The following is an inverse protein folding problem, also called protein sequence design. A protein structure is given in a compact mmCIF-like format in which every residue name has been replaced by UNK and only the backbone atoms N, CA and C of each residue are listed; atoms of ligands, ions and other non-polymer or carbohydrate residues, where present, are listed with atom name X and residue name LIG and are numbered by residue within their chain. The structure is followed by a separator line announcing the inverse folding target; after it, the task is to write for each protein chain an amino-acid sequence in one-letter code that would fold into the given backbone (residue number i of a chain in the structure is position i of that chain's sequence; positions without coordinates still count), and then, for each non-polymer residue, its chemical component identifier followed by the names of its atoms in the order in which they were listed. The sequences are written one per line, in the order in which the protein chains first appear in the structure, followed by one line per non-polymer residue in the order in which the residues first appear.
data_IF_031065417183
#
_entry.id   IF_031065417183
#
_cell.length_a   1.000
_cell.length_b   1.000
_cell.length_c   1.000
_cell.angle_alpha   90.00
_cell.angle_beta   90.00
_cell.angle_gamma   90.00
#
_symmetry.space_group_name_H-M   'P 1'
#
loop_
_entity.id
_entity.type
_entity.pdbx_description
1 polymer ?
#
# COMPACT_ATOMS: atom_id res chain seq x y z
N UNK A 1 -9.53 -5.43 27.08
CA UNK A 1 -9.16 -3.86 26.72
C UNK A 1 -8.19 -3.70 26.16
N UNK A 2 -6.81 -3.83 26.49
CA UNK A 2 -5.84 -3.86 25.38
C UNK A 2 -5.94 -4.39 23.78
N UNK A 3 -7.19 -4.99 23.34
CA UNK A 3 -7.29 -6.08 22.08
C UNK A 3 -8.17 -4.98 21.55
N UNK A 4 -9.31 -4.35 22.05
CA UNK A 4 -10.49 -3.37 21.38
C UNK A 4 -9.53 -2.13 21.23
N UNK A 5 -8.76 -1.72 22.01
CA UNK A 5 -7.86 -0.38 21.82
C UNK A 5 -7.08 -0.50 20.65
N UNK A 6 -6.42 -2.13 20.12
CA UNK A 6 -5.62 -2.27 19.27
C UNK A 6 -6.72 -2.55 17.83
N UNK A 7 -7.27 -2.98 18.06
CA UNK A 7 -8.41 -3.23 16.73
C UNK A 7 -9.03 -1.56 16.20
N UNK A 8 -9.32 -0.93 17.03
CA UNK A 8 -9.54 0.55 16.89
C UNK A 8 -8.90 1.40 16.34
N UNK A 9 -7.80 0.97 16.87
CA UNK A 9 -6.38 1.98 16.57
C UNK A 9 -6.05 1.22 15.10
N UNK A 10 -6.24 -0.01 15.12
CA UNK A 10 -5.78 -0.50 13.73
C UNK A 10 -7.17 0.32 12.62
N UNK A 11 -7.99 0.29 12.86
CA UNK A 11 -9.26 0.64 12.02
C UNK A 11 -9.09 2.24 11.72
N UNK A 12 -8.31 2.88 12.87
CA UNK A 12 -8.24 4.47 12.70
C UNK A 12 -7.43 4.66 11.59
N UNK A 13 -6.06 3.68 11.08
CA UNK A 13 -5.21 3.53 10.23
C UNK A 13 -5.43 3.25 9.01
N UNK A 14 -6.71 2.68 8.78
CA UNK A 14 -7.51 2.27 7.46
C UNK A 14 -7.17 0.83 7.60
N UNK A 15 -6.90 0.40 8.56
CA UNK A 15 -7.35 -1.20 8.22
C UNK A 15 -8.70 -1.63 8.46
N UNK A 16 -9.20 -2.39 7.53
CA UNK A 16 -10.30 -3.06 7.81
C UNK A 16 -10.13 -4.39 8.30
N UNK A 17 -11.00 -3.99 9.91
CA UNK A 17 -11.06 -4.86 11.00
C UNK A 17 -12.74 -5.37 11.51
N UNK A 18 -13.98 -5.38 10.40
CA UNK A 18 -15.01 -5.72 10.50
C UNK A 18 -15.07 -7.18 11.00
N UNK A 19 -14.34 -7.88 10.19
CA UNK A 19 -14.11 -9.59 10.71
C UNK A 19 -13.70 -10.29 11.89
N UNK A 20 -12.28 -8.97 12.48
CA UNK A 20 -12.26 -9.54 13.46
C UNK A 20 -12.06 -9.27 15.07
N UNK A 21 -13.04 -9.96 15.88
CA UNK A 21 -13.08 -9.39 17.30
C UNK A 21 -11.48 -9.50 17.97
N UNK A 22 -11.83 -8.66 19.47
CA UNK A 22 -10.71 -9.20 20.61
C UNK A 22 -10.68 -10.75 20.84
N UNK A 23 -11.55 -11.30 21.19
CA UNK A 23 -11.49 -12.66 21.54
C UNK A 23 -10.68 -13.36 19.92
N UNK A 24 -10.77 -13.16 18.25
CA UNK A 24 -10.46 -13.98 17.91
C UNK A 24 -8.65 -13.84 18.25
N UNK A 25 -8.20 -12.86 18.58
CA UNK A 25 -6.87 -11.74 18.75
C UNK A 25 -6.32 -12.70 20.18
N UNK A 26 -6.88 -12.74 21.28
CA UNK A 26 -6.93 -13.90 22.69
C UNK A 26 -6.54 -15.01 22.39
N UNK A 27 -7.35 -15.73 21.55
CA UNK A 27 -7.04 -16.93 21.19
C UNK A 27 -6.26 -17.51 19.75
N UNK A 28 -5.72 -16.23 19.60
CA UNK A 28 -4.68 -16.34 18.67
C UNK A 28 -4.85 -16.95 16.97
N UNK A 29 -6.00 -16.70 16.71
CA UNK A 29 -6.31 -17.49 15.17
C UNK A 29 -5.66 -16.89 14.11
N UNK A 30 -5.00 -17.95 13.21
CA UNK A 30 -3.34 -17.21 12.73
C UNK A 30 -4.08 -16.71 11.48
N UNK A 31 -4.92 -16.93 10.96
CA UNK A 31 -4.91 -16.40 10.02
C UNK A 31 -5.59 -14.69 9.82
N UNK A 32 -6.63 -14.65 10.75
CA UNK A 32 -6.68 -13.45 11.69
C UNK A 32 -5.39 -12.02 11.92
N UNK A 33 -4.76 -13.24 12.63
CA UNK A 33 -3.59 -12.26 12.91
C UNK A 33 -2.77 -11.63 12.21
N UNK A 34 -2.21 -12.72 11.33
CA UNK A 34 -1.29 -12.33 9.85
C UNK A 34 -2.34 -11.40 9.15
N UNK A 35 -3.46 -11.71 8.77
CA UNK A 35 -4.37 -10.65 7.91
C UNK A 35 -4.16 -9.06 8.62
N UNK A 36 -4.08 -8.60 9.63
CA UNK A 36 -4.11 -7.94 10.53
C UNK A 36 -2.56 -7.36 10.68
N UNK A 37 -1.64 -7.95 10.62
CA UNK A 37 -0.39 -7.52 10.83
C UNK A 37 0.12 -7.62 9.25
N UNK A 38 -0.30 -7.96 8.88
CA UNK A 38 -0.17 -7.05 7.20
C UNK A 38 -0.74 -5.94 7.17
N UNK A 39 -2.14 -6.27 6.80
CA UNK A 39 -2.31 -4.91 6.61
C UNK A 39 -1.45 -3.79 7.37
N UNK A 40 -1.39 -3.62 8.93
CA UNK A 40 -0.19 -2.99 9.55
C UNK A 40 1.02 -2.81 8.52
N UNK A 41 1.70 -3.33 8.64
CA UNK A 41 3.05 -3.66 7.49
C UNK A 41 2.69 -2.53 6.24
N UNK A 42 1.65 -3.23 5.78
CA UNK A 42 1.32 -2.33 4.22
C UNK A 42 1.37 -0.57 4.69
N UNK A 43 0.57 -0.25 5.29
CA UNK A 43 0.01 0.96 5.73
C UNK A 43 1.65 1.70 5.59
N UNK A 44 2.06 0.83 6.95
CA UNK A 44 3.23 2.11 6.82
C UNK A 44 4.48 1.96 5.93
N UNK A 45 4.73 1.12 5.07
CA UNK A 45 5.70 0.98 3.99
C UNK A 45 5.17 1.99 2.73
N UNK A 46 3.58 1.59 2.44
CA UNK A 46 3.24 2.73 1.53
C UNK A 46 2.81 3.95 1.98
N UNK A 47 3.05 4.56 2.98
CA UNK A 47 2.34 5.49 3.93
C UNK A 47 3.16 6.83 3.11
N UNK A 48 4.25 6.25 2.83
CA UNK A 48 5.05 7.97 2.35
C UNK A 48 4.85 7.95 0.66
N UNK A 49 4.15 7.03 -0.43
CA UNK A 49 4.29 6.96 -1.34
C UNK A 49 2.89 7.42 -1.83
N UNK A 50 3.07 9.04 -1.70
CA UNK A 50 1.96 9.69 -1.69
C UNK A 50 2.35 11.03 -2.37
N UNK A 51 1.73 11.80 -3.23
CA UNK A 51 2.40 12.75 -4.03
C UNK A 51 2.54 14.26 -2.49
N UNK A 52 1.60 14.40 -1.81
CA UNK A 52 1.33 15.29 -0.80
C UNK A 52 2.84 15.38 0.09
N UNK A 53 2.91 13.91 -0.06
CA UNK A 53 4.30 13.48 1.08
C UNK A 53 5.66 13.27 0.74
N UNK A 54 5.58 13.54 -0.77
CA UNK A 54 6.94 13.49 -2.35
C UNK A 54 6.70 14.05 -3.37
N UNK A 55 6.87 15.15 -3.52
CA UNK A 55 6.71 16.42 -4.58
C UNK A 55 7.39 15.70 -6.08
N UNK A 56 8.56 14.70 -5.76
CA UNK A 56 9.10 14.40 -7.21
C UNK A 56 8.79 13.01 -7.42
N UNK A 57 7.28 12.61 -7.19
CA UNK A 57 6.47 11.51 -7.69
C UNK A 57 5.75 12.98 -8.86
N UNK A 58 5.57 13.82 -8.72
CA UNK A 58 4.81 14.59 -9.89
C UNK A 58 5.63 13.80 -11.26
N UNK A 59 7.01 13.98 -11.50
CA UNK A 59 7.64 13.78 -12.54
C UNK A 59 7.13 11.65 -13.14
N UNK A 60 5.99 11.15 -12.60
CA UNK A 60 6.05 10.14 -12.98
C UNK A 60 4.76 10.53 -13.87
N UNK A 61 4.48 12.00 -13.95
CA UNK A 61 2.99 12.03 -14.85
C UNK A 61 3.11 12.13 -16.14
N UNK A 62 2.59 11.32 -17.24
CA UNK A 62 2.05 11.24 -18.40
C UNK A 62 2.16 12.24 -19.52
N UNK A 63 2.51 12.26 -20.59
CA UNK A 63 1.87 13.35 -21.75
C UNK A 63 0.45 12.90 -21.70
N UNK A 64 -0.28 13.72 -21.86
CA UNK A 64 -1.36 14.37 -21.84
C UNK A 64 -2.51 13.87 -20.74
N UNK A 65 -2.03 13.24 -19.55
CA UNK A 65 -2.95 13.38 -18.05
C UNK A 65 -2.64 14.25 -17.22
N UNK A 66 -3.61 14.73 -16.56
CA UNK A 66 -3.68 15.29 -15.46
C UNK A 66 -3.44 15.08 -14.01
N UNK A 67 -2.45 16.07 -13.27
CA UNK A 67 -2.30 16.18 -12.00
C UNK A 67 -3.30 15.24 -11.33
N UNK A 68 -4.61 15.26 -11.00
CA UNK A 68 -5.52 14.83 -10.51
C UNK A 68 -5.73 13.08 -10.84
N UNK A 69 -5.20 13.03 -12.09
CA UNK A 69 -5.24 11.65 -12.24
C UNK A 69 -4.00 10.88 -12.01
N UNK A 70 -3.00 11.19 -11.74
CA UNK A 70 -1.83 10.71 -11.24
C UNK A 70 -2.51 10.11 -9.30
N UNK A 71 -3.40 11.65 -9.05
CA UNK A 71 -3.58 11.42 -7.21
C UNK A 71 -4.21 10.39 -7.18
N UNK A 72 -4.77 9.56 -8.33
CA UNK A 72 -6.00 9.03 -8.21
C UNK A 72 -5.52 7.63 -7.69
N UNK A 73 -4.25 7.25 -8.02
CA UNK A 73 -3.71 5.65 -8.12
C UNK A 73 -3.07 5.51 -6.23
N UNK A 74 -3.52 4.06 -6.60
CA UNK A 74 -3.27 3.88 -5.46
C UNK A 74 -1.78 3.75 -4.70
N UNK A 75 -1.34 3.78 -3.54
CA UNK A 75 -0.03 3.90 -2.95
C UNK A 75 0.57 2.17 -4.48
N UNK A 76 0.05 1.64 -3.94
CA UNK A 76 0.72 0.26 -5.46
C UNK A 76 0.75 0.69 -6.62
N UNK A 77 0.05 1.37 -7.41
CA UNK A 77 0.03 1.72 -8.72
C UNK A 77 1.24 2.53 -8.83
N UNK A 78 1.03 3.50 -8.06
CA UNK A 78 2.15 4.85 -7.67
C UNK A 78 3.33 4.16 -7.67
N UNK A 79 3.86 3.36 -7.32
CA UNK A 79 4.97 2.43 -6.86
C UNK A 79 5.28 1.71 -7.94
N UNK A 80 4.33 1.15 -8.67
CA UNK A 80 4.76 0.40 -10.09
C UNK A 80 4.75 1.26 -10.99
N UNK A 81 4.39 2.30 -11.44
CA UNK A 81 4.57 3.42 -12.11
C UNK A 81 5.91 4.31 -12.06
N UNK A 82 6.26 4.14 -10.96
CA UNK A 82 7.76 4.61 -10.30
C UNK A 82 8.64 3.35 -10.81
N UNK A 83 8.61 2.22 -10.37
CA UNK A 83 9.53 1.55 -10.88
C UNK A 83 9.54 1.24 -12.79
N UNK A 84 8.44 1.31 -13.14
CA UNK A 84 8.10 1.04 -14.63
C UNK A 84 9.17 2.53 -15.58
N UNK A 85 8.28 3.50 -14.68
CA UNK A 85 9.47 5.03 -15.28
C UNK A 85 10.75 4.69 -15.26
N UNK A 86 11.64 4.34 -13.93
CA UNK A 86 13.51 3.82 -14.08
C UNK A 86 13.34 2.78 -15.25
N UNK A 87 12.89 1.41 -15.20
CA UNK A 87 12.75 0.56 -15.93
C UNK A 87 13.09 1.02 -18.08
N UNK A 88 12.08 2.29 -17.79
CA UNK A 88 11.73 2.58 -19.15
C UNK A 88 12.87 3.12 -19.57
N UNK A 89 13.29 4.12 -18.85
CA UNK A 89 14.92 4.97 -18.95
C UNK A 89 15.86 4.30 -18.79
N UNK A 90 15.76 3.38 -18.02
CA UNK A 90 17.27 2.36 -18.36
C UNK A 90 17.19 1.26 -19.44
N UNK A 91 16.08 1.64 -20.64
CA UNK A 91 16.11 0.14 -22.02
C UNK A 91 15.36 -1.14 -21.18
N UNK A 92 14.71 -1.25 -19.89
CA UNK A 92 14.14 -1.98 -19.74
C UNK A 92 12.64 -2.76 -20.35
N UNK A 93 12.30 -3.58 -20.47
CA UNK A 93 10.65 -3.97 -20.62
C UNK A 93 9.97 -3.81 -19.13
N UNK A 94 8.75 -3.13 -19.35
CA UNK A 94 8.24 -2.87 -17.89
C UNK A 94 7.31 -4.16 -17.18
N UNK A 95 7.44 -4.08 -16.03
CA UNK A 95 6.69 -5.32 -15.14
C UNK A 95 5.22 -4.50 -14.92
N UNK A 96 4.28 -5.50 -14.69
CA UNK A 96 2.90 -5.46 -14.29
C UNK A 96 2.67 -5.91 -13.29
N UNK A 97 3.59 -6.50 -12.22
CA UNK A 97 3.17 -6.80 -11.27
C UNK A 97 4.89 -6.97 -10.15
N UNK A 98 4.56 -6.60 -8.81
CA UNK A 98 5.75 -7.43 -8.09
C UNK A 98 6.09 -9.08 -7.28
N UNK A 99 5.44 -9.93 -8.49
CA UNK A 99 5.24 -11.56 -7.90
C UNK A 99 6.13 -11.82 -9.20
N UNK A 100 5.81 -12.56 -10.36
CA UNK A 100 6.73 -13.44 -11.43
C UNK A 100 7.04 -12.38 -11.94
N UNK A 101 7.06 -10.88 -12.36
CA UNK A 101 7.45 -10.20 -13.00
C UNK A 101 9.65 -10.12 -12.85
N UNK A 102 9.61 -9.98 -11.51
CA UNK A 102 10.59 -10.15 -10.56
C UNK A 102 11.15 -11.15 -10.22
N UNK A 103 10.76 -12.61 -10.30
CA UNK A 103 11.64 -13.39 -10.36
C UNK A 103 12.67 -13.78 -11.04
#
# INVERSE_FOLDING_TARGET
ENLNLALNSASAIGCTVVNIGAQDLKEGKPHLVLGLLWQIIKVGLLADIEISRNEALIALLKEGEDLEELMKLSPEELLLRWVNYHLTNAGWPNINNFSQDIK
#
